data_IF_541301078453
#
_entry.id   IF_541301078453
#
_cell.length_a   1.000
_cell.length_b   1.000
_cell.length_c   1.000
_cell.angle_alpha   90.00
_cell.angle_beta   90.00
_cell.angle_gamma   90.00
#
_symmetry.space_group_name_H-M   'P 1'
#
loop_
_entity.id
_entity.type
_entity.pdbx_description
1 polymer ?
#
# COMPACT_ATOMS: atom_id res chain seq x y z
N UNK A 1 28.95 -16.94 60.97
CA UNK A 1 29.02 -16.36 60.12
C UNK A 1 28.98 -17.25 58.52
N UNK A 2 27.50 -17.10 58.39
CA UNK A 2 27.67 -17.84 56.48
C UNK A 2 27.18 -16.81 55.56
N UNK A 3 27.96 -16.41 55.06
CA UNK A 3 28.11 -15.58 53.53
C UNK A 3 27.44 -16.22 53.00
N UNK A 4 25.67 -15.64 52.26
CA UNK A 4 25.67 -16.13 51.05
C UNK A 4 26.18 -15.97 50.11
N UNK A 5 26.58 -16.54 48.91
CA UNK A 5 27.05 -16.33 47.39
C UNK A 5 26.12 -14.92 46.58
N UNK A 6 26.89 -14.06 46.18
CA UNK A 6 26.22 -12.93 45.40
C UNK A 6 26.04 -13.69 44.17
N UNK A 7 24.34 -12.98 44.36
CA UNK A 7 23.20 -13.13 43.12
C UNK A 7 23.57 -12.72 41.96
N UNK A 8 24.34 -13.23 41.11
CA UNK A 8 24.33 -12.52 39.57
C UNK A 8 23.04 -12.61 39.01
N UNK A 9 22.44 -11.35 38.76
CA UNK A 9 21.74 -11.06 38.28
C UNK A 9 21.72 -11.17 36.47
N UNK A 10 21.24 -12.19 36.18
CA UNK A 10 21.19 -12.37 34.29
C UNK A 10 20.45 -11.13 33.55
N UNK A 11 21.67 -10.61 32.40
CA UNK A 11 21.40 -9.41 32.01
C UNK A 11 19.64 -9.50 31.30
N UNK A 12 19.08 -8.07 31.33
CA UNK A 12 17.43 -7.99 31.37
C UNK A 12 17.44 -7.70 29.64
N UNK A 13 16.58 -8.71 28.96
CA UNK A 13 16.09 -8.80 27.27
C UNK A 13 15.00 -7.87 27.41
N UNK A 14 15.39 -7.07 27.22
CA UNK A 14 14.52 -5.68 27.26
C UNK A 14 14.58 -4.86 25.91
N UNK A 15 15.60 -4.50 25.32
CA UNK A 15 16.32 -4.06 24.29
C UNK A 15 15.64 -4.17 23.43
N UNK A 16 15.29 -5.50 22.35
CA UNK A 16 15.03 -6.12 21.51
C UNK A 16 13.39 -5.78 20.51
N UNK A 17 12.53 -5.22 21.52
CA UNK A 17 11.08 -5.29 20.75
C UNK A 17 10.65 -4.33 19.76
N UNK A 18 11.52 -2.72 20.21
CA UNK A 18 11.56 -2.06 18.73
C UNK A 18 11.84 -2.02 17.77
N UNK A 19 13.62 -2.84 17.70
CA UNK A 19 14.41 -2.95 16.63
C UNK A 19 13.67 -4.27 16.02
N UNK A 20 13.36 -5.03 16.41
CA UNK A 20 12.66 -6.62 16.23
C UNK A 20 11.25 -6.01 15.47
N UNK A 21 10.42 -5.21 16.17
CA UNK A 21 9.63 -4.88 15.13
C UNK A 21 10.07 -4.11 13.56
N UNK A 22 10.73 -3.44 13.72
CA UNK A 22 11.42 -2.25 12.58
C UNK A 22 11.74 -3.35 11.69
N UNK A 23 12.80 -4.42 12.08
CA UNK A 23 13.02 -5.75 11.55
C UNK A 23 12.03 -6.44 10.98
N UNK A 24 11.04 -6.49 11.53
CA UNK A 24 9.88 -7.43 11.33
C UNK A 24 8.83 -6.48 9.91
N UNK A 25 8.65 -5.24 10.16
CA UNK A 25 7.98 -4.52 9.40
C UNK A 25 9.34 -4.64 7.60
N UNK A 26 10.47 -4.51 8.17
CA UNK A 26 11.36 -4.52 6.69
C UNK A 26 11.13 -6.18 5.82
N UNK A 27 11.24 -6.91 6.80
CA UNK A 27 11.01 -8.67 6.42
C UNK A 27 9.33 -8.63 5.82
N UNK A 28 8.50 -7.87 6.21
CA UNK A 28 6.93 -7.93 6.01
C UNK A 28 6.95 -7.36 4.38
N UNK A 29 7.47 -6.11 4.37
CA UNK A 29 7.40 -4.95 3.30
C UNK A 29 8.68 -6.06 1.91
N UNK A 30 9.39 -6.70 2.41
CA UNK A 30 10.31 -7.55 1.39
C UNK A 30 9.33 -8.64 0.98
N UNK A 31 8.18 -9.34 1.91
CA UNK A 31 7.62 -10.30 1.68
C UNK A 31 6.47 -10.12 0.92
N UNK A 32 5.37 -8.87 1.55
CA UNK A 32 4.43 -8.53 0.15
C UNK A 32 5.13 -8.02 -1.03
N UNK A 33 6.50 -8.06 -1.49
CA UNK A 33 6.80 -7.67 -2.79
C UNK A 33 6.88 -9.37 -3.44
N UNK A 34 6.57 -10.18 -3.26
CA UNK A 34 6.82 -11.10 -3.46
C UNK A 34 5.27 -10.68 -4.89
N UNK A 35 3.96 -11.34 -4.06
CA UNK A 35 2.39 -11.05 -4.46
C UNK A 35 2.12 -9.68 -5.04
N UNK A 36 2.96 -8.73 -4.77
CA UNK A 36 3.16 -7.57 -5.41
C UNK A 36 3.27 -7.87 -7.29
N UNK A 37 4.62 -8.27 -7.10
CA UNK A 37 5.67 -8.79 -8.75
C UNK A 37 4.36 -10.22 -9.01
N UNK A 38 3.91 -10.99 -8.48
CA UNK A 38 2.75 -11.61 -9.08
C UNK A 38 1.53 -10.90 -10.21
N UNK A 39 1.27 -9.53 -9.06
CA UNK A 39 0.16 -9.31 -9.15
C UNK A 39 0.81 -8.40 -10.99
N UNK A 40 2.07 -7.95 -10.87
CA UNK A 40 2.49 -7.24 -12.11
C UNK A 40 2.80 -8.56 -12.95
N UNK A 41 3.31 -9.38 -13.01
CA UNK A 41 3.31 -10.61 -14.22
C UNK A 41 2.58 -10.69 -14.69
N UNK A 42 0.95 -11.04 -14.02
CA UNK A 42 -0.44 -11.18 -13.84
C UNK A 42 -1.09 -9.78 -15.13
N UNK A 43 -0.70 -8.76 -14.89
CA UNK A 43 -0.62 -7.62 -15.61
C UNK A 43 0.22 -7.94 -16.94
N UNK A 44 1.26 -8.27 -16.89
CA UNK A 44 2.00 -7.84 -18.23
C UNK A 44 1.03 -9.03 -18.94
N UNK A 45 0.91 -10.26 -18.99
CA UNK A 45 0.58 -11.73 -19.04
C UNK A 45 -0.75 -11.09 -20.40
N UNK A 46 -1.70 -10.18 -18.83
CA UNK A 46 -2.82 -9.74 -19.60
C UNK A 46 -3.08 -8.75 -20.78
N UNK A 47 -2.05 -7.69 -20.43
CA UNK A 47 -1.30 -6.39 -21.05
C UNK A 47 -1.32 -7.13 -22.65
N UNK A 48 -0.23 -8.31 -22.71
CA UNK A 48 0.22 -9.12 -24.03
C UNK A 48 -1.10 -9.35 -24.95
N UNK A 49 -1.90 -10.22 -24.23
CA UNK A 49 -2.19 -10.88 -25.14
C UNK A 49 -3.97 -9.89 -25.39
N UNK A 50 -3.84 -8.84 -25.15
CA UNK A 50 -5.10 -7.70 -25.57
C UNK A 50 -4.10 -7.04 -26.27
N UNK A 51 -3.00 -6.70 -26.67
CA UNK A 51 -2.04 -6.21 -27.76
C UNK A 51 -2.35 -6.83 -29.11
N UNK A 52 -2.03 -8.59 -28.79
CA UNK A 52 -2.19 -9.42 -29.97
C UNK A 52 -3.60 -9.40 -30.47
N UNK A 53 -4.36 -9.02 -29.78
CA UNK A 53 -5.96 -9.68 -30.05
C UNK A 53 -6.28 -8.08 -31.02
N UNK A 54 -5.97 -7.05 -30.45
CA UNK A 54 -6.24 -6.37 -31.30
C UNK A 54 -5.27 -5.71 -32.62
N UNK A 55 -4.13 -6.06 -32.15
CA UNK A 55 -3.00 -6.50 -33.89
C UNK A 55 -3.66 -7.26 -34.54
N UNK A 56 -4.41 -8.67 -34.69
CA UNK A 56 -5.21 -9.64 -35.34
C UNK A 56 -6.35 -9.02 -36.31
N UNK A 57 -7.21 -8.05 -35.10
CA UNK A 57 -8.47 -7.18 -35.21
C UNK A 57 -8.07 -6.50 -36.26
N UNK A 58 -6.97 -5.44 -36.36
CA UNK A 58 -6.76 -4.47 -37.23
C UNK A 58 -6.02 -5.30 -38.80
N UNK A 59 -5.25 -6.45 -38.68
CA UNK A 59 -4.90 -6.91 -39.86
C UNK A 59 -6.28 -7.58 -40.36
N UNK A 60 -7.27 -8.38 -39.99
CA UNK A 60 -8.45 -8.58 -40.37
C UNK A 60 -9.43 -7.67 -40.66
N UNK A 61 -9.34 -6.27 -40.14
CA UNK A 61 -10.09 -5.00 -40.85
C UNK A 61 -9.26 -4.65 -41.95
N UNK A 62 -7.97 -4.87 -42.34
CA UNK A 62 -7.42 -4.35 -43.44
C UNK A 62 -7.05 -4.83 -44.40
N UNK A 63 -7.44 -6.26 -44.28
CA UNK A 63 -7.85 -7.72 -45.26
C UNK A 63 -9.28 -7.61 -45.57
N UNK A 64 -10.18 -6.88 -44.95
CA UNK A 64 -11.50 -7.13 -45.23
C UNK A 64 -11.94 -5.60 -45.96
N UNK A 65 -11.08 -4.50 -45.25
CA UNK A 65 -11.20 -3.28 -45.88
C UNK A 65 -11.00 -2.81 -46.76
N UNK A 66 -10.44 -3.98 -47.65
CA UNK A 66 -9.96 -3.48 -49.42
C UNK A 66 -11.28 -3.55 -49.67
N UNK A 67 -12.47 -4.10 -49.31
CA UNK A 67 -13.48 -3.90 -50.40
C UNK A 67 -14.19 -2.78 -49.85
N UNK A 68 -14.53 -2.32 -49.09
CA UNK A 68 -15.41 -1.49 -48.31
C UNK A 68 -15.08 0.00 -47.78
N UNK A 69 -14.77 1.17 -48.80
CA UNK A 69 -13.82 2.03 -48.25
C UNK A 69 -15.65 3.21 -48.48
N UNK A 70 -16.21 2.82 -47.20
CA UNK A 70 -17.12 3.58 -46.79
C UNK A 70 -16.68 4.83 -45.41
N UNK A 71 -16.90 6.11 -45.41
CA UNK A 71 -17.02 7.17 -44.46
C UNK A 71 -16.37 6.98 -43.01
N UNK A 72 -15.55 7.10 -42.56
CA UNK A 72 -15.53 7.01 -40.80
C UNK A 72 -16.57 7.54 -40.08
N UNK A 73 -17.21 6.95 -39.36
CA UNK A 73 -18.56 7.37 -38.98
C UNK A 73 -17.73 7.85 -37.43
N UNK A 74 -17.94 9.37 -36.47
CA UNK A 74 -17.50 9.51 -35.81
C UNK A 74 -16.72 8.30 -34.38
N UNK A 75 -15.79 8.65 -34.26
CA UNK A 75 -15.18 7.76 -33.01
C UNK A 75 -16.24 7.59 -31.53
N UNK A 76 -16.59 6.62 -31.07
CA UNK A 76 -17.30 6.80 -30.25
C UNK A 76 -16.08 7.21 -28.76
N UNK A 77 -16.85 8.63 -28.40
CA UNK A 77 -16.04 9.38 -27.24
C UNK A 77 -15.32 7.95 -26.31
N UNK A 78 -15.87 6.93 -25.99
CA UNK A 78 -15.91 5.93 -25.25
C UNK A 78 -15.11 4.54 -25.86
N UNK A 79 -13.57 4.38 -26.09
CA UNK A 79 -13.13 3.20 -26.68
C UNK A 79 -12.53 2.30 -25.27
N UNK A 80 -13.08 1.01 -25.16
CA UNK A 80 -13.39 0.19 -23.91
C UNK A 80 -11.51 -0.27 -24.19
N UNK A 81 -11.05 -0.24 -25.25
CA UNK A 81 -9.52 -0.92 -24.79
C UNK A 81 -8.78 0.21 -24.89
N UNK A 82 -8.85 1.51 -25.46
CA UNK A 82 -8.32 2.38 -24.95
C UNK A 82 -8.23 2.91 -23.49
N UNK A 83 -9.57 2.70 -23.00
CA UNK A 83 -9.48 2.52 -21.37
C UNK A 83 -9.03 1.77 -20.39
N UNK A 84 -9.21 0.24 -20.76
CA UNK A 84 -8.15 -0.60 -20.43
C UNK A 84 -6.49 -0.42 -20.16
N UNK A 85 -6.52 0.02 -21.31
CA UNK A 85 -4.76 0.50 -21.59
C UNK A 85 -4.22 1.32 -20.45
N UNK A 86 -5.17 2.24 -20.55
CA UNK A 86 -4.70 3.13 -19.12
C UNK A 86 -4.84 2.54 -17.82
N UNK A 87 -5.92 1.99 -17.94
CA UNK A 87 -6.06 1.15 -16.78
C UNK A 87 -5.00 -0.05 -16.26
N UNK A 88 -4.37 -0.38 -17.19
CA UNK A 88 -2.66 -0.76 -17.38
C UNK A 88 -1.76 -0.28 -16.90
N UNK A 89 -1.94 1.23 -17.49
CA UNK A 89 -0.64 1.97 -16.92
C UNK A 89 -0.75 2.19 -15.58
N UNK A 90 -2.07 2.29 -15.21
CA UNK A 90 -2.30 3.05 -13.74
C UNK A 90 -1.87 2.19 -12.73
N UNK A 91 -1.96 0.86 -13.24
CA UNK A 91 -2.04 -0.24 -12.36
C UNK A 91 0.24 -0.76 -12.32
N UNK A 92 0.50 -0.36 -13.32
CA UNK A 92 2.12 -0.45 -13.46
C UNK A 92 2.57 0.45 -12.67
N UNK A 93 1.86 1.74 -13.04
CA UNK A 93 2.47 3.00 -11.85
C UNK A 93 2.44 2.98 -10.35
N UNK A 94 1.09 2.31 -10.11
CA UNK A 94 0.64 2.19 -8.81
C UNK A 94 1.98 0.98 -7.98
N UNK A 95 2.06 0.19 -9.07
CA UNK A 95 3.29 -0.81 -8.43
C UNK A 95 4.52 -0.52 -8.39
N UNK A 96 5.14 0.19 -9.77
CA UNK A 96 6.46 0.91 -9.46
C UNK A 96 6.59 1.45 -7.67
N UNK A 97 5.35 2.40 -7.50
CA UNK A 97 5.30 2.70 -6.06
C UNK A 97 5.03 2.23 -4.81
N UNK A 98 4.94 0.84 -5.18
CA UNK A 98 3.97 -0.11 -4.03
C UNK A 98 5.31 -0.13 -3.10
N UNK A 99 6.64 -0.08 -2.82
CA UNK A 99 7.74 -0.25 -1.61
C UNK A 99 6.99 1.11 -0.71
N UNK A 100 6.96 2.71 -1.51
CA UNK A 100 6.75 3.36 -0.62
C UNK A 100 5.45 3.41 0.28
N UNK A 101 4.72 3.12 -0.76
CA UNK A 101 3.14 2.77 -0.14
C UNK A 101 3.20 2.08 0.90
N UNK A 102 3.87 0.71 0.90
CA UNK A 102 3.80 -0.30 1.79
C UNK A 102 4.76 0.19 2.91
N UNK A 103 5.60 0.96 3.19
CA UNK A 103 6.80 0.97 4.13
C UNK A 103 5.62 2.50 4.98
N UNK A 104 5.12 3.93 3.67
CA UNK A 104 4.38 4.37 4.69
C UNK A 104 3.65 4.32 5.53
N UNK A 105 2.62 3.32 4.57
CA UNK A 105 1.52 2.37 5.86
C UNK A 105 2.13 1.53 6.90
N UNK A 106 3.04 0.92 7.15
CA UNK A 106 3.68 0.52 7.65
C UNK A 106 4.09 1.00 9.25
N UNK A 107 4.84 2.36 8.75
CA UNK A 107 5.67 3.09 9.16
C UNK A 107 4.56 4.06 10.40
N UNK A 108 3.26 4.23 9.70
CA UNK A 108 2.40 4.95 10.68
C UNK A 108 1.70 4.01 11.24
N UNK A 109 0.75 3.00 10.72
CA UNK A 109 0.78 1.75 11.63
C UNK A 109 1.51 1.83 13.09
N UNK A 110 2.97 1.51 12.98
CA UNK A 110 3.66 1.41 13.68
C UNK A 110 3.98 2.45 14.80
N UNK A 111 3.51 3.81 13.96
CA UNK A 111 3.92 5.24 14.83
C UNK A 111 2.30 5.36 16.01
N UNK A 112 1.16 4.86 15.10
CA UNK A 112 -0.01 5.02 15.88
C UNK A 112 0.10 3.90 17.07
N UNK A 113 0.66 2.15 16.49
CA UNK A 113 0.96 1.72 17.81
C UNK A 113 1.44 2.20 19.09
N UNK A 114 3.33 2.65 19.00
CA UNK A 114 3.57 3.51 19.66
C UNK A 114 3.52 4.99 20.53
N UNK A 115 1.91 5.76 19.64
CA UNK A 115 1.35 6.35 20.71
C UNK A 115 0.00 6.28 21.35
N UNK A 116 -0.51 4.96 20.73
CA UNK A 116 -1.41 4.69 21.35
C UNK A 116 -1.29 4.19 22.65
N UNK A 117 0.07 3.68 22.55
CA UNK A 117 0.34 2.33 23.63
C UNK A 117 -0.23 1.21 23.54
N UNK A 118 -0.51 0.71 22.03
CA UNK A 118 -0.85 -0.62 21.64
C UNK A 118 -0.08 -1.94 21.47
N UNK A 119 -0.51 -2.99 21.93
CA UNK A 119 0.61 -4.21 21.54
C UNK A 119 0.14 -4.91 20.32
N UNK A 120 0.07 -4.58 18.75
CA UNK A 120 -0.23 -5.27 17.83
C UNK A 120 0.43 -6.77 17.81
N UNK A 121 0.08 -7.38 17.43
CA UNK A 121 0.62 -8.72 17.28
C UNK A 121 0.58 -8.67 15.54
N UNK A 122 1.89 -9.75 15.11
CA UNK A 122 2.36 -9.65 14.02
C UNK A 122 1.58 -9.81 12.87
N UNK A 123 0.85 -10.60 13.08
CA UNK A 123 -0.66 -10.96 12.65
C UNK A 123 -1.16 -10.06 11.94
N UNK A 124 -1.23 -8.72 12.57
CA UNK A 124 -2.65 -7.89 12.25
C UNK A 124 -1.54 -6.77 10.90
N UNK A 125 -0.15 -6.59 10.72
CA UNK A 125 0.55 -6.22 10.09
C UNK A 125 0.55 -6.88 8.86
N UNK A 126 0.32 -8.30 8.83
CA UNK A 126 0.34 -9.39 7.73
C UNK A 126 -0.76 -9.07 7.05
N UNK A 127 -2.13 -9.24 7.86
CA UNK A 127 -3.49 -9.07 7.38
C UNK A 127 -3.86 -7.45 6.92
N UNK A 128 -3.48 -6.51 7.16
CA UNK A 128 -3.45 -5.16 7.12
C UNK A 128 -2.38 -4.99 5.41
N UNK A 129 -1.53 -6.26 4.99
CA UNK A 129 -0.14 -5.77 4.16
C UNK A 129 -0.94 -7.06 3.05
N UNK A 130 -1.54 -7.57 3.27
CA UNK A 130 -2.54 -8.97 2.80
C UNK A 130 -3.74 -7.87 1.77
N UNK A 131 -4.48 -6.84 2.89
CA UNK A 131 -5.15 -5.90 1.77
C UNK A 131 -4.74 -5.25 1.49
N UNK A 132 -3.51 -4.42 1.34
CA UNK A 132 -2.94 -3.71 0.51
C UNK A 132 -2.87 -4.13 -0.76
N UNK A 133 -2.40 -5.57 -0.72
CA UNK A 133 -2.05 -6.33 -2.20
C UNK A 133 -3.43 -6.79 -2.97
N UNK A 134 -4.24 -7.17 -2.14
CA UNK A 134 -5.65 -7.06 -3.00
C UNK A 134 -6.11 -5.65 -3.35
N UNK A 135 -5.74 -4.70 -2.83
CA UNK A 135 -5.97 -3.04 -3.34
C UNK A 135 -5.42 -3.05 -4.66
N UNK A 136 -4.20 -3.71 -5.12
CA UNK A 136 -3.63 -3.34 -6.41
C UNK A 136 -4.31 -4.64 -7.61
N UNK A 137 -4.71 -5.99 -6.15
CA UNK A 137 -5.37 -6.46 -7.34
C UNK A 137 -6.63 -6.08 -7.82
N UNK A 138 -7.52 -5.69 -7.23
CA UNK A 138 -8.44 -4.66 -7.03
C UNK A 138 -8.67 -4.17 -8.32
N UNK A 139 -7.40 -2.98 -7.71
CA UNK A 139 -6.96 -1.95 -9.26
C UNK A 139 -6.99 -2.62 -10.52
N UNK A 140 -6.47 -3.74 -10.48
CA UNK A 140 -6.14 -4.40 -11.84
C UNK A 140 -7.22 -4.91 -12.65
N UNK A 141 -8.22 -5.58 -11.35
CA UNK A 141 -9.42 -6.16 -11.83
C UNK A 141 -10.61 -5.19 -12.33
N UNK A 142 -10.52 -3.82 -11.79
CA UNK A 142 -11.72 -3.19 -11.91
C UNK A 142 -11.38 -2.18 -12.77
N UNK A 143 -9.89 -1.44 -13.14
CA UNK A 143 -8.99 -1.41 -14.48
C UNK A 143 -9.52 -1.70 -15.42
N UNK A 144 -10.12 -3.34 -15.62
CA UNK A 144 -10.37 -3.74 -17.22
C UNK A 144 -11.76 -3.21 -17.24
N UNK A 145 -12.77 -2.80 -16.53
CA UNK A 145 -14.35 -2.77 -16.67
C UNK A 145 -14.36 -1.40 -16.30
N UNK A 146 -13.95 -0.81 -15.76
CA UNK A 146 -14.04 0.60 -15.55
C UNK A 146 -13.33 1.97 -15.61
N UNK A 147 -13.57 2.90 -15.19
CA UNK A 147 -13.00 4.43 -15.85
C UNK A 147 -11.72 4.52 -15.39
N UNK A 148 -10.37 4.39 -15.11
CA UNK A 148 -9.18 4.72 -14.50
C UNK A 148 -9.58 4.97 -13.11
N UNK A 149 -10.07 6.31 -12.86
CA UNK A 149 -10.63 7.16 -11.97
C UNK A 149 -11.52 6.33 -10.76
N UNK A 150 -12.53 5.41 -11.38
CA UNK A 150 -13.42 4.93 -10.62
C UNK A 150 -12.78 3.73 -10.52
N UNK A 151 -11.83 3.33 -11.39
CA UNK A 151 -11.22 1.65 -10.74
C UNK A 151 -10.77 1.84 -9.46
N UNK A 152 -9.63 3.04 -9.10
CA UNK A 152 -8.89 3.32 -8.29
C UNK A 152 -9.63 3.59 -7.09
N UNK A 153 -11.15 4.95 -6.96
CA UNK A 153 -11.71 4.85 -5.98
C UNK A 153 -12.27 3.52 -5.49
N UNK A 154 -13.29 2.75 -6.49
CA UNK A 154 -13.78 1.35 -5.53
C UNK A 154 -12.58 0.71 -5.19
N UNK A 155 -11.65 0.16 -6.06
CA UNK A 155 -10.31 -0.79 -5.12
C UNK A 155 -10.22 0.69 -3.60
N UNK A 156 -9.96 1.64 -3.90
CA UNK A 156 -9.11 2.09 -2.13
C UNK A 156 -10.18 1.93 -1.19
N UNK A 157 -11.76 2.16 -1.79
CA UNK A 157 -12.64 2.02 -1.23
C UNK A 157 -13.32 0.63 -0.57
N UNK A 158 -12.72 -0.55 -1.37
CA UNK A 158 -13.20 -1.78 -0.86
C UNK A 158 -12.00 -2.31 0.42
N UNK A 159 -10.78 -1.92 -0.47
CA UNK A 159 -9.86 -2.03 0.70
C UNK A 159 -9.48 -1.47 2.16
N UNK A 160 -9.66 -0.45 1.86
CA UNK A 160 -10.00 0.49 3.04
C UNK A 160 -11.19 0.04 4.02
N UNK A 161 -12.30 -0.65 3.29
CA UNK A 161 -13.25 -0.84 4.10
C UNK A 161 -13.14 -2.11 5.07
N UNK A 162 -12.65 -2.70 4.61
CA UNK A 162 -12.04 -4.42 5.34
C UNK A 162 -11.24 -4.31 5.74
N UNK A 163 -9.93 -3.37 6.05
CA UNK A 163 -9.23 -2.49 7.00
C UNK A 163 -9.77 -1.90 7.96
N UNK A 164 -10.54 -0.83 7.92
CA UNK A 164 -11.85 -0.19 8.92
C UNK A 164 -12.27 -1.76 9.77
N UNK A 165 -13.09 -2.17 8.44
CA UNK A 165 -14.65 -3.22 9.41
C UNK A 165 -13.31 -4.49 10.43
N UNK A 166 -12.09 -4.95 9.98
CA UNK A 166 -10.99 -5.17 10.68
C UNK A 166 -11.07 -4.87 11.91
N UNK A 167 -10.06 -3.31 11.65
CA UNK A 167 -9.83 -2.59 12.98
C UNK A 167 -10.77 -2.38 14.06
N UNK A 168 -12.03 -1.98 13.53
CA UNK A 168 -13.13 -1.64 14.57
C UNK A 168 -13.58 -3.08 15.14
N UNK A 169 -13.49 -4.13 14.76
CA UNK A 169 -13.81 -5.48 15.69
C UNK A 169 -12.59 -5.94 16.55
N UNK A 170 -11.30 -5.65 16.66
CA UNK A 170 -10.09 -5.49 17.45
C UNK A 170 -9.89 -4.61 17.71
N UNK A 171 -10.02 -3.18 17.50
CA UNK A 171 -9.85 -2.30 18.19
C UNK A 171 -10.59 -1.83 19.59
N UNK A 172 -11.91 -2.98 19.29
CA UNK A 172 -13.19 -2.82 20.05
C UNK A 172 -13.88 -0.56 20.58
N UNK A 173 -12.96 0.12 19.25
CA UNK A 173 -13.06 1.34 19.71
C UNK A 173 -13.23 2.03 18.12
N UNK A 174 -14.66 2.45 18.33
CA UNK A 174 -14.60 3.49 16.79
C UNK A 174 -13.67 4.87 16.53
N UNK A 175 -13.32 5.29 17.83
CA UNK A 175 -12.07 6.29 17.83
C UNK A 175 -10.79 6.10 16.92
N UNK A 176 -10.24 4.99 17.40
CA UNK A 176 -9.12 4.36 17.22
C UNK A 176 -9.01 4.06 15.80
N UNK A 177 -10.24 3.07 15.59
CA UNK A 177 -10.84 2.79 14.05
C UNK A 177 -10.89 4.30 12.92
N UNK A 178 -11.40 5.26 13.63
CA UNK A 178 -10.97 6.26 12.69
C UNK A 178 -10.37 6.99 12.82
N UNK A 179 -8.77 6.65 13.46
CA UNK A 179 -7.86 7.20 12.83
C UNK A 179 -6.64 6.33 11.81
N UNK A 180 -6.85 4.95 11.88
CA UNK A 180 -6.87 3.98 10.94
C UNK A 180 -7.46 4.69 9.72
N UNK A 181 -8.70 4.94 9.65
CA UNK A 181 -9.60 5.37 8.11
C UNK A 181 -8.92 6.81 8.07
N UNK A 182 -8.78 7.84 8.68
CA UNK A 182 -7.97 8.81 8.13
C UNK A 182 -6.90 8.40 7.65
N UNK A 183 -5.58 7.67 8.35
CA UNK A 183 -4.75 7.41 7.85
C UNK A 183 -4.54 6.77 6.41
N UNK A 184 -5.44 5.34 6.54
CA UNK A 184 -5.53 4.99 5.16
C UNK A 184 -6.17 6.18 3.35
N UNK A 185 -7.18 6.68 4.28
CA UNK A 185 -7.80 7.94 3.11
C UNK A 185 -6.56 8.96 2.92
N UNK A 186 -5.76 9.55 3.63
CA UNK A 186 -4.65 10.03 3.91
C UNK A 186 -3.88 9.71 2.85
N UNK A 187 -3.36 8.13 2.66
CA UNK A 187 -2.57 7.56 1.99
C UNK A 187 -3.26 7.01 0.32
N UNK A 188 -4.21 6.82 0.75
CA UNK A 188 -4.94 6.42 -0.97
C UNK A 188 -4.85 8.24 -1.60
N UNK A 189 -5.07 9.07 -0.92
CA UNK A 189 -5.13 10.45 -1.86
C UNK A 189 -3.99 10.53 -1.86
N UNK A 190 -2.46 10.45 -1.21
CA UNK A 190 -1.27 10.95 -2.04
C UNK A 190 -0.93 9.98 -3.17
N UNK A 191 -1.23 8.77 -3.27
CA UNK A 191 -1.23 7.54 -3.81
C UNK A 191 -1.93 8.05 -5.47
N UNK A 192 -3.04 8.64 -5.31
CA UNK A 192 -3.79 9.01 -6.18
C UNK A 192 -3.63 10.14 -6.92
N UNK A 193 -3.25 11.14 -6.06
CA UNK A 193 -2.07 12.41 -6.47
C UNK A 193 -0.95 11.70 -7.09
N UNK A 194 -0.16 10.62 -6.87
CA UNK A 194 1.27 10.52 -7.65
C UNK A 194 0.56 10.12 -9.17
N UNK A 195 -0.27 9.26 -8.80
CA UNK A 195 -0.84 8.24 -10.48
C UNK A 195 -1.12 9.27 -11.45
N UNK A 196 -1.76 10.72 -11.08
CA UNK A 196 -2.56 11.73 -11.80
C UNK A 196 -1.70 12.57 -12.43
N UNK A 197 -0.60 13.00 -11.70
CA UNK A 197 0.96 13.37 -12.40
C UNK A 197 1.91 12.89 -13.20
N UNK A 198 1.41 12.39 -13.95
CA UNK A 198 2.20 11.29 -15.12
C UNK A 198 3.48 12.54 -15.19
N UNK A 199 3.13 13.84 -15.99
CA UNK A 199 4.53 14.39 -16.39
C UNK A 199 5.36 15.08 -15.05
N UNK A 200 4.97 14.77 -13.89
CA UNK A 200 5.60 15.30 -12.64
C UNK A 200 5.32 14.54 -11.55
N UNK A 201 5.55 13.03 -12.23
CA UNK A 201 5.74 11.82 -11.64
C UNK A 201 6.68 11.77 -10.22
N UNK A 202 8.18 12.05 -10.92
CA UNK A 202 9.05 12.57 -9.76
C UNK A 202 8.73 13.68 -8.79
N UNK A 203 8.32 14.65 -9.10
CA UNK A 203 8.03 15.81 -8.24
C UNK A 203 6.95 15.30 -7.05
N UNK A 204 5.87 14.82 -7.81
CA UNK A 204 4.99 14.38 -6.66
C UNK A 204 5.43 13.55 -5.68
N UNK A 205 6.25 12.30 -5.95
CA UNK A 205 6.93 11.19 -5.34
C UNK A 205 8.22 12.17 -4.26
N UNK A 206 8.82 12.96 -4.62
CA UNK A 206 9.59 13.83 -3.62
C UNK A 206 8.98 14.31 -2.81
N UNK A 207 7.99 15.38 -3.29
CA UNK A 207 7.16 16.17 -2.18
C UNK A 207 6.17 14.71 -1.25
N UNK A 208 5.83 13.91 -1.99
CA UNK A 208 5.14 13.08 -0.88
C UNK A 208 6.33 12.47 0.54
N UNK A 209 7.27 12.30 -0.38
CA UNK A 209 8.36 11.65 0.59
C UNK A 209 8.76 12.58 1.85
N UNK A 210 9.30 13.58 1.48
CA UNK A 210 9.18 15.49 2.46
C UNK A 210 8.23 14.77 2.87
N UNK A 211 7.15 15.30 2.69
CA UNK A 211 5.62 15.31 3.51
C UNK A 211 5.56 14.19 4.33
N UNK A 212 5.66 12.56 4.14
CA UNK A 212 6.00 11.58 4.90
C UNK A 212 7.36 12.12 6.12
N UNK A 213 8.26 12.48 5.75
CA UNK A 213 8.99 12.84 6.93
C UNK A 213 8.71 13.59 7.64
N UNK A 214 8.24 14.50 7.34
CA UNK A 214 8.14 15.91 7.96
C UNK A 214 7.46 15.30 8.92
N UNK A 215 5.95 14.42 8.58
CA UNK A 215 5.48 14.07 9.65
C UNK A 215 5.79 13.36 10.32
N UNK A 216 7.04 11.85 10.18
CA UNK A 216 7.52 11.40 11.21
C UNK A 216 7.92 12.26 12.05
N UNK A 217 9.18 13.15 11.28
CA UNK A 217 9.81 14.12 12.76
C UNK A 217 8.78 14.47 13.22
N UNK A 218 7.60 14.92 12.83
CA UNK A 218 6.43 15.88 13.66
C UNK A 218 5.93 15.51 15.04
N UNK A 219 5.51 14.14 14.79
CA UNK A 219 4.79 13.17 15.73
C UNK A 219 6.04 12.45 16.62
N UNK A 220 7.13 11.79 16.00
CA UNK A 220 8.74 11.74 17.13
C UNK A 220 8.86 12.48 17.92
N UNK A 221 8.65 13.86 17.79
CA UNK A 221 9.18 14.82 18.57
C UNK A 221 9.46 14.35 19.87
N UNK A 222 7.93 14.16 20.04
CA UNK A 222 7.31 14.18 21.99
C UNK A 222 7.65 12.43 22.35
N UNK A 223 8.41 11.98 21.58
CA UNK A 223 8.62 10.00 21.94
C UNK A 223 9.47 10.01 22.92
N UNK A 224 9.29 9.88 24.13
CA UNK A 224 10.32 9.38 25.29
C UNK A 224 11.08 8.30 25.26
N UNK A 225 12.22 8.12 24.28
CA UNK A 225 12.45 7.12 23.55
C UNK A 225 14.17 6.26 25.12
N UNK A 226 14.30 7.21 25.99
CA UNK A 226 15.00 7.01 27.39
C UNK A 226 13.90 6.91 28.87
N UNK A 227 12.92 7.13 28.73
CA UNK A 227 11.86 7.39 29.88
C UNK A 227 11.22 5.51 29.47
N UNK A 228 11.20 5.10 28.36
CA UNK A 228 11.11 3.89 28.09
C UNK A 228 12.22 2.93 28.27
N UNK A 229 13.24 3.07 28.11
CA UNK A 229 14.58 2.14 28.65
C UNK A 229 14.74 2.16 29.86
N UNK A 230 14.29 2.99 30.89
CA UNK A 230 14.78 3.23 32.18
C UNK A 230 13.12 2.79 32.81
N UNK A 231 12.26 3.26 32.48
CA UNK A 231 11.00 2.57 33.06
C UNK A 231 10.99 0.44 33.39
N UNK A 232 11.60 -0.11 32.86
CA UNK A 232 11.92 -1.37 32.67
C UNK A 232 13.30 -1.78 33.59
N UNK A 233 13.88 -1.02 33.64
CA UNK A 233 15.53 -1.27 34.79
C UNK A 233 15.16 -0.89 36.29
N UNK A 234 13.93 -0.39 36.54
CA UNK A 234 13.35 -0.05 37.68
C UNK A 234 12.46 -1.12 38.24
N UNK A 235 12.15 -2.53 37.67
CA UNK A 235 10.81 -3.19 38.13
C UNK A 235 11.37 -4.38 38.62
N UNK A 236 11.70 -4.64 39.93
CA UNK A 236 12.24 -5.51 40.67
C UNK A 236 11.21 -6.73 40.47
#
# INVERSE_FOLDING_TARGET
MNAEPPVISAPARSRSQVTVKLLLIGILVLLLHVPLNLVNNLRQERSANREAAHARQAVAVLVRGGEDRRVAAPEPDYNPAVAAAEGYRMVERSLKHSVLVLTLVFTAFFLFETLAGLRLHAVHYGLVGAALCLFYLALLALGEVLTPGLAYVGAAVASSLLIVCYSISILHSYGRASSIAVLLAVEHSVLYVVLRMEDYALLAGTAALFAALAGLMFFTRNVDWFAQEAGKEAAP
#
